data_IF_770698874969
#
_entry.id   IF_770698874969
#
_cell.length_a   1.000
_cell.length_b   1.000
_cell.length_c   1.000
_cell.angle_alpha   90.00
_cell.angle_beta   90.00
_cell.angle_gamma   90.00
#
_symmetry.space_group_name_H-M   'P 1'
#
loop_
_entity.id
_entity.type
_entity.pdbx_description
1 polymer ?
#
# COMPACT_ATOMS: atom_id res chain seq x y z
N UNK A 1 -20.07 -2.63 -29.92
CA UNK A 1 -21.05 -2.73 -28.68
C UNK A 1 -20.88 -3.43 -27.39
N UNK A 2 -18.96 -3.26 -27.18
CA UNK A 2 -18.85 -3.95 -25.78
C UNK A 2 -19.04 -3.58 -24.41
N UNK A 3 -20.24 -4.69 -23.91
CA UNK A 3 -20.78 -4.15 -22.34
C UNK A 3 -19.52 -4.29 -21.47
N UNK A 4 -20.05 -2.71 -20.79
CA UNK A 4 -19.00 -2.16 -20.05
C UNK A 4 -19.93 -2.97 -18.64
N UNK A 5 -18.76 -3.93 -18.14
CA UNK A 5 -19.32 -4.23 -16.69
C UNK A 5 -19.18 -3.57 -15.94
N UNK A 6 -20.10 -2.90 -15.31
CA UNK A 6 -20.51 -2.21 -14.08
C UNK A 6 -19.92 -3.05 -12.87
N UNK A 7 -18.71 -2.13 -12.11
CA UNK A 7 -18.24 -2.68 -10.88
C UNK A 7 -19.36 -2.25 -9.96
N UNK A 8 -20.21 -3.20 -9.85
CA UNK A 8 -21.30 -2.75 -8.40
C UNK A 8 -20.02 -2.92 -7.32
N UNK A 9 -19.73 -1.45 -7.00
CA UNK A 9 -19.68 -1.00 -5.31
C UNK A 9 -20.72 -1.26 -4.44
N UNK A 10 -20.31 -2.64 -3.85
CA UNK A 10 -21.06 -2.90 -2.88
C UNK A 10 -20.54 -1.94 -1.43
N UNK A 11 -20.76 -0.75 -1.47
CA UNK A 11 -21.31 0.11 -0.32
C UNK A 11 -21.57 -0.53 0.55
N UNK A 12 -20.91 -1.76 1.38
CA UNK A 12 -21.31 -2.56 2.56
C UNK A 12 -22.06 -0.91 3.86
N UNK A 13 -23.14 -0.33 3.77
CA UNK A 13 -23.57 -0.01 4.58
C UNK A 13 -23.50 -0.97 5.90
N UNK A 14 -22.56 -0.50 6.95
CA UNK A 14 -23.10 -1.16 8.43
C UNK A 14 -24.00 -0.72 8.94
N UNK A 15 -24.77 -1.07 8.63
CA UNK A 15 -26.09 -0.72 9.39
C UNK A 15 -25.70 -0.95 10.79
N UNK A 16 -25.83 -0.84 11.91
CA UNK A 16 -25.90 -1.57 12.56
C UNK A 16 -27.09 -1.62 13.40
N UNK A 17 -27.41 -2.79 12.78
CA UNK A 17 -28.68 -4.00 13.11
C UNK A 17 -28.15 -4.14 14.35
N UNK A 18 -28.49 -3.94 15.78
CA UNK A 18 -28.30 -4.41 17.21
C UNK A 18 -29.04 -5.94 16.65
N UNK A 19 -28.28 -6.90 16.16
CA UNK A 19 -28.21 -8.05 16.49
C UNK A 19 -28.01 -8.53 17.60
N UNK A 20 -28.94 -9.00 18.55
CA UNK A 20 -28.51 -9.80 20.06
C UNK A 20 -27.36 -10.77 19.65
N UNK A 21 -26.43 -10.87 19.09
CA UNK A 21 -25.15 -11.64 18.83
C UNK A 21 -24.99 -12.76 20.29
N UNK A 22 -25.47 -14.02 20.55
CA UNK A 22 -25.34 -14.86 21.38
C UNK A 22 -23.94 -15.16 21.60
N UNK A 23 -22.85 -14.73 22.56
CA UNK A 23 -22.01 -15.39 22.69
C UNK A 23 -21.98 -16.65 23.48
N UNK A 24 -20.97 -17.56 23.14
CA UNK A 24 -21.06 -18.87 24.05
C UNK A 24 -20.58 -18.27 25.45
N UNK A 25 -19.70 -16.95 25.50
CA UNK A 25 -18.72 -16.94 26.85
C UNK A 25 -19.22 -15.25 26.76
N UNK A 26 -19.67 -14.59 28.00
CA UNK A 26 -19.68 -13.39 28.14
C UNK A 26 -17.90 -13.33 29.65
N UNK A 27 -17.25 -12.35 29.47
CA UNK A 27 -16.50 -11.63 30.55
C UNK A 27 -16.66 -10.64 31.19
N UNK A 28 -17.48 -10.43 32.51
CA UNK A 28 -18.00 -9.72 33.31
C UNK A 28 -17.20 -9.09 34.21
N UNK A 29 -15.68 -9.62 34.42
CA UNK A 29 -14.48 -9.41 36.03
C UNK A 29 -15.84 -9.20 37.39
N UNK A 30 -16.33 -10.25 37.71
CA UNK A 30 -17.18 -10.08 38.41
C UNK A 30 -16.06 -10.37 40.22
N UNK A 31 -15.07 -11.37 39.74
CA UNK A 31 -14.41 -11.90 40.92
C UNK A 31 -12.91 -10.98 40.99
N UNK A 32 -12.39 -10.93 39.64
CA UNK A 32 -10.93 -9.86 39.09
C UNK A 32 -10.91 -10.21 37.67
N UNK A 33 -9.52 -9.72 36.81
CA UNK A 33 -9.37 -9.02 36.03
C UNK A 33 -8.57 -10.18 34.91
N UNK A 34 -8.00 -11.38 35.82
CA UNK A 34 -7.73 -12.27 35.05
C UNK A 34 -8.29 -13.23 34.16
N UNK A 35 -8.07 -13.19 33.14
CA UNK A 35 -8.82 -14.49 32.42
C UNK A 35 -9.37 -15.48 32.64
N UNK A 36 -8.32 -16.47 33.16
CA UNK A 36 -8.28 -17.45 33.92
C UNK A 36 -8.86 -17.62 35.15
N UNK A 37 -9.58 -16.54 35.44
CA UNK A 37 -10.66 -17.10 36.89
C UNK A 37 -11.91 -17.13 36.34
N UNK A 38 -12.35 -18.69 36.38
CA UNK A 38 -13.58 -19.16 35.85
C UNK A 38 -15.14 -18.15 36.39
N UNK A 39 -14.74 -17.65 37.54
CA UNK A 39 -15.49 -16.83 37.96
C UNK A 39 -16.12 -15.24 37.64
N UNK A 40 -14.79 -15.24 36.90
CA UNK A 40 -15.20 -13.69 35.81
C UNK A 40 -15.77 -14.42 34.53
N UNK A 41 -16.81 -15.56 33.99
CA UNK A 41 -17.11 -15.87 33.22
C UNK A 41 -18.93 -16.02 32.94
N UNK A 42 -19.08 -16.26 32.17
CA UNK A 42 -20.69 -16.75 32.57
C UNK A 42 -20.87 -17.64 30.81
N UNK A 43 -20.73 -18.54 30.76
CA UNK A 43 -21.41 -19.63 31.82
C UNK A 43 -19.87 -19.41 32.87
N UNK A 44 -20.04 -19.96 33.95
CA UNK A 44 -18.61 -20.16 35.09
C UNK A 44 -17.90 -21.19 34.67
N UNK A 45 -17.34 -21.22 33.17
CA UNK A 45 -16.35 -21.86 33.09
C UNK A 45 -15.03 -20.98 32.19
N UNK A 46 -13.86 -21.46 31.35
CA UNK A 46 -12.98 -20.69 30.63
C UNK A 46 -13.92 -21.74 29.27
N UNK A 47 -13.56 -20.22 28.37
CA UNK A 47 -13.96 -20.62 26.95
C UNK A 47 -12.30 -21.17 26.31
N UNK A 48 -13.07 -21.88 25.18
CA UNK A 48 -11.74 -22.63 24.63
C UNK A 48 -11.92 -22.70 23.32
N UNK A 49 -10.80 -23.03 22.58
CA UNK A 49 -10.82 -23.13 21.15
C UNK A 49 -11.96 -22.96 20.19
N UNK A 50 -12.81 -22.25 19.77
CA UNK A 50 -14.03 -21.95 18.95
C UNK A 50 -15.28 -21.60 19.86
N UNK A 51 -14.92 -21.41 21.09
CA UNK A 51 -16.30 -20.42 21.77
C UNK A 51 -15.77 -18.94 21.15
N UNK A 52 -17.45 -18.92 20.73
CA UNK A 52 -16.96 -17.02 21.26
C UNK A 52 -17.51 -16.47 22.38
N UNK A 53 -16.38 -14.84 22.24
CA UNK A 53 -15.99 -14.45 23.55
C UNK A 53 -16.69 -13.42 23.40
N UNK A 54 -17.75 -12.59 24.34
CA UNK A 54 -17.60 -11.40 24.69
C UNK A 54 -16.91 -10.34 25.77
N UNK A 55 -16.31 -9.53 25.42
CA UNK A 55 -15.98 -9.06 26.59
C UNK A 55 -16.44 -7.87 27.68
N UNK A 56 -17.45 -7.75 28.17
CA UNK A 56 -18.72 -6.60 28.37
C UNK A 56 -18.10 -5.86 29.81
N UNK A 57 -17.59 -5.04 29.89
CA UNK A 57 -17.55 -4.52 31.06
C UNK A 57 -18.58 -3.69 31.81
N UNK A 58 -19.99 -3.53 30.97
CA UNK A 58 -20.94 -2.80 31.55
C UNK A 58 -20.66 -1.36 30.95
N UNK A 59 -21.66 -0.51 31.00
CA UNK A 59 -21.68 0.85 30.81
C UNK A 59 -20.78 1.79 32.34
N UNK A 60 -19.62 2.73 31.76
CA UNK A 60 -19.03 2.93 32.78
C UNK A 60 -18.06 2.13 33.57
N UNK A 61 -17.24 1.01 33.31
CA UNK A 61 -16.30 0.38 33.39
C UNK A 61 -15.36 0.57 32.58
N UNK A 62 -13.82 0.77 33.04
CA UNK A 62 -12.79 0.59 32.05
C UNK A 62 -12.20 -0.53 33.03
N UNK A 63 -11.80 -1.46 32.33
CA UNK A 63 -11.21 -2.63 32.80
C UNK A 63 -9.97 -3.15 31.92
N UNK A 64 -9.05 -3.67 31.94
CA UNK A 64 -8.12 -4.64 31.27
C UNK A 64 -8.16 -5.87 31.85
N UNK A 65 -8.28 -6.92 30.95
CA UNK A 65 -8.19 -8.19 30.75
C UNK A 65 -6.63 -8.61 31.34
N UNK A 66 -6.30 -9.50 32.17
CA UNK A 66 -4.55 -10.11 32.43
C UNK A 66 -5.01 -10.77 31.74
N UNK A 67 -3.73 -11.15 30.91
CA UNK A 67 -3.51 -12.56 29.93
C UNK A 67 -1.92 -12.81 30.70
N UNK A 68 -2.24 -13.82 31.73
CA UNK A 68 -0.82 -14.84 32.38
C UNK A 68 -0.27 -15.98 31.10
N UNK A 69 -1.05 -16.66 30.26
CA UNK A 69 -0.97 -17.55 29.18
C UNK A 69 -1.47 -17.08 27.91
N UNK A 70 -1.14 -17.94 26.83
CA UNK A 70 -2.04 -17.46 25.49
C UNK A 70 -3.08 -18.32 25.71
N UNK A 71 -3.80 -17.70 25.06
CA UNK A 71 -4.97 -18.49 24.83
C UNK A 71 -5.70 -18.25 23.18
N UNK A 72 -6.86 -19.02 23.32
CA UNK A 72 -7.34 -19.41 21.78
C UNK A 72 -9.02 -19.57 22.08
N UNK A 73 -9.75 -18.98 21.30
CA UNK A 73 -11.18 -18.79 21.09
C UNK A 73 -11.46 -18.83 19.86
N UNK A 74 -12.57 -18.80 19.50
CA UNK A 74 -13.20 -18.43 18.11
C UNK A 74 -13.31 -17.20 17.79
N UNK A 75 -14.68 -16.64 17.79
CA UNK A 75 -14.93 -15.08 17.72
C UNK A 75 -14.54 -14.39 18.82
N UNK A 76 -13.82 -13.32 18.69
CA UNK A 76 -13.48 -12.41 19.99
C UNK A 76 -14.22 -11.03 19.61
N UNK A 77 -15.00 -10.26 20.69
CA UNK A 77 -15.63 -9.51 20.75
C UNK A 77 -15.40 -8.26 21.84
N UNK A 78 -14.66 -7.30 21.55
CA UNK A 78 -14.36 -6.65 23.08
C UNK A 78 -15.27 -4.89 22.90
N UNK A 79 -16.43 -5.06 23.74
CA UNK A 79 -17.35 -3.59 24.03
C UNK A 79 -16.50 -2.44 24.53
N UNK A 80 -15.54 -1.82 23.76
CA UNK A 80 -14.93 -0.94 24.54
C UNK A 80 -15.71 0.16 24.15
N UNK A 81 -16.17 0.58 26.17
CA UNK A 81 -17.12 1.66 26.02
C UNK A 81 -16.71 2.44 27.51
N UNK A 82 -15.08 2.84 27.68
CA UNK A 82 -14.51 3.63 28.74
C UNK A 82 -15.35 4.65 29.19
N UNK A 83 -15.69 4.74 30.32
CA UNK A 83 -16.09 5.98 31.30
C UNK A 83 -14.87 7.18 31.09
N UNK A 84 -15.33 8.14 30.72
CA UNK A 84 -14.29 9.07 30.14
C UNK A 84 -13.09 9.34 29.08
N UNK A 85 -11.76 9.39 30.11
CA UNK A 85 -10.57 8.89 29.30
C UNK A 85 -10.17 7.55 29.47
N UNK A 86 -10.46 6.78 30.29
CA UNK A 86 -10.49 5.07 31.08
C UNK A 86 -9.76 4.22 29.86
N UNK A 87 -8.77 3.47 30.06
CA UNK A 87 -8.55 2.90 28.78
C UNK A 87 -9.03 0.97 29.12
N UNK A 88 -9.23 0.87 28.28
CA UNK A 88 -9.47 -1.22 28.30
C UNK A 88 -8.88 -1.59 27.19
N UNK A 89 -9.05 -2.52 27.22
CA UNK A 89 -7.88 -3.64 26.41
C UNK A 89 -7.54 -5.04 27.67
N UNK A 90 -6.52 -5.47 26.90
CA UNK A 90 -5.71 -6.46 28.21
C UNK A 90 -4.35 -6.17 28.47
N UNK A 91 -3.53 -7.19 29.71
CA UNK A 91 -2.50 -6.73 30.07
C UNK A 91 -1.77 -8.25 30.25
N UNK A 92 -0.64 -8.27 30.45
CA UNK A 92 -0.17 -9.67 30.46
C UNK A 92 0.74 -9.73 29.36
N UNK A 93 1.70 -10.78 28.84
CA UNK A 93 2.38 -11.05 27.83
C UNK A 93 2.02 -12.13 27.10
N UNK A 94 0.82 -12.58 27.33
CA UNK A 94 0.31 -14.47 26.31
C UNK A 94 -0.01 -13.57 24.35
N UNK A 95 -0.33 -14.49 24.06
CA UNK A 95 -0.87 -14.48 22.69
C UNK A 95 -2.39 -14.28 22.72
N UNK A 96 -3.42 -13.98 22.06
CA UNK A 96 -4.42 -14.13 21.44
C UNK A 96 -4.35 -14.37 20.42
N UNK A 97 -4.86 -15.74 20.61
CA UNK A 97 -5.07 -16.72 19.10
C UNK A 97 -6.76 -16.84 18.88
N UNK A 98 -7.41 -15.75 18.03
CA UNK A 98 -8.61 -16.11 17.44
C UNK A 98 -8.96 -15.83 15.95
N UNK A 99 -10.31 -16.83 15.79
CA UNK A 99 -10.96 -16.75 14.18
C UNK A 99 -11.40 -15.26 14.04
N UNK A 100 -11.99 -14.09 14.67
CA UNK A 100 -11.88 -12.89 14.42
C UNK A 100 -11.60 -11.99 15.34
N UNK A 101 -11.68 -11.03 15.62
CA UNK A 101 -11.15 -10.36 16.81
C UNK A 101 -12.01 -8.49 16.42
N UNK A 102 -13.14 -8.34 17.25
CA UNK A 102 -13.93 -6.60 16.52
C UNK A 102 -14.08 -6.49 17.83
N UNK A 103 -13.53 -5.03 17.71
CA UNK A 103 -13.58 -3.61 19.12
C UNK A 103 -14.40 -3.01 18.76
N UNK A 104 -15.55 -2.80 19.68
CA UNK A 104 -16.31 -2.11 19.15
C UNK A 104 -16.99 -0.61 20.85
N UNK A 105 -17.65 0.21 19.98
CA UNK A 105 -18.22 1.16 21.21
C UNK A 105 -17.39 2.52 21.02
N UNK A 106 -16.50 2.69 22.38
CA UNK A 106 -15.77 4.26 22.30
C UNK A 106 -14.68 4.08 21.00
N UNK A 107 -14.26 5.74 20.54
CA UNK A 107 -13.29 5.68 19.51
C UNK A 107 -12.47 5.55 20.98
N UNK A 108 -11.48 5.48 21.23
CA UNK A 108 -10.37 6.05 22.18
C UNK A 108 -9.17 4.65 22.00
N UNK A 109 -8.48 4.73 22.82
CA UNK A 109 -7.12 3.70 22.90
C UNK A 109 -7.37 2.32 23.67
N UNK A 110 -7.14 1.45 22.88
CA UNK A 110 -7.45 0.20 23.23
C UNK A 110 -5.57 -0.29 23.43
N UNK A 111 -5.58 -0.18 24.74
CA UNK A 111 -4.23 -1.29 25.35
C UNK A 111 -4.28 -2.73 25.43
N UNK A 112 -3.21 -2.95 24.38
CA UNK A 112 -2.64 -4.14 24.55
C UNK A 112 -1.49 -4.83 25.32
N UNK A 113 -0.91 -3.67 25.90
CA UNK A 113 0.34 -4.43 26.73
C UNK A 113 1.65 -4.78 25.56
N UNK A 114 1.93 -5.83 26.19
CA UNK A 114 2.79 -6.63 25.57
C UNK A 114 2.19 -7.95 24.74
N UNK A 115 0.58 -7.97 25.36
CA UNK A 115 -0.18 -8.83 24.22
C UNK A 115 -0.17 -8.92 22.95
N UNK A 116 0.21 -10.05 22.44
CA UNK A 116 0.41 -10.37 20.62
C UNK A 116 -0.85 -10.51 20.17
N UNK A 117 -1.33 -10.09 19.13
CA UNK A 117 -2.44 -10.45 18.18
C UNK A 117 -2.27 -11.48 17.31
N UNK A 118 -3.02 -12.85 16.85
CA UNK A 118 -2.74 -13.71 15.87
C UNK A 118 -4.18 -14.24 15.62
N UNK A 119 -4.86 -13.69 14.61
CA UNK A 119 -6.07 -13.50 13.94
C UNK A 119 -6.03 -14.51 13.05
N UNK A 120 -6.53 -15.47 12.55
CA UNK A 120 -6.93 -15.97 11.51
C UNK A 120 -7.50 -15.13 10.18
N UNK A 121 -8.37 -14.91 10.75
CA UNK A 121 -9.48 -13.59 10.00
C UNK A 121 -9.35 -12.43 9.73
N UNK A 122 -10.15 -11.55 10.29
CA UNK A 122 -10.61 -9.75 10.01
C UNK A 122 -10.38 -9.52 11.57
N UNK A 123 -9.41 -8.53 11.78
CA UNK A 123 -10.04 -7.30 12.88
C UNK A 123 -10.73 -6.46 12.42
N UNK A 124 -12.01 -6.20 13.05
CA UNK A 124 -12.25 -4.55 13.12
C UNK A 124 -12.42 -3.89 14.41
N UNK A 125 -11.90 -2.75 14.32
CA UNK A 125 -11.93 -1.46 14.86
C UNK A 125 -12.20 -0.41 15.01
N UNK A 126 -13.26 0.08 15.81
CA UNK A 126 -13.43 1.86 15.74
C UNK A 126 -12.42 2.62 16.98
N UNK A 127 -11.23 1.63 17.77
CA UNK A 127 -10.28 2.37 18.50
C UNK A 127 -8.90 1.76 17.73
N UNK A 128 -7.97 2.99 18.99
CA UNK A 128 -6.87 2.56 18.68
C UNK A 128 -6.16 1.93 19.70
N UNK A 129 -5.70 0.62 18.24
CA UNK A 129 -5.14 -0.74 18.79
C UNK A 129 -3.46 -0.41 19.58
N UNK A 130 -2.68 -0.57 20.78
CA UNK A 130 -1.82 -0.21 20.88
C UNK A 130 -1.28 -1.43 21.23
N UNK A 131 -0.95 -2.68 20.12
CA UNK A 131 0.21 -3.72 20.45
C UNK A 131 1.45 -4.41 19.84
N UNK A 132 2.16 -5.34 20.20
CA UNK A 132 3.16 -5.53 20.67
C UNK A 132 3.61 -5.94 19.16
N UNK A 133 2.67 -7.23 18.56
CA UNK A 133 2.76 -7.82 17.02
C UNK A 133 1.18 -7.95 16.69
N UNK A 134 0.91 -7.86 15.15
CA UNK A 134 -0.16 -8.49 15.05
C UNK A 134 -0.25 -8.87 13.62
N UNK A 135 -0.77 -10.10 13.89
CA UNK A 135 -0.95 -10.85 12.79
C UNK A 135 -2.24 -11.20 12.62
N UNK A 136 -2.95 -10.98 10.60
CA UNK A 136 -4.19 -11.19 10.94
C UNK A 136 -4.56 -11.67 9.48
N UNK A 137 -5.15 -11.91 8.71
CA UNK A 137 -5.81 -11.88 6.80
C UNK A 137 -5.95 -10.58 6.88
N UNK A 138 -6.99 -9.42 7.64
CA UNK A 138 -7.12 -8.27 7.30
C UNK A 138 -7.08 -7.34 8.61
N UNK A 139 -7.11 -6.06 8.26
CA UNK A 139 -7.76 -5.05 9.27
C UNK A 139 -8.97 -4.09 8.83
N UNK A 140 -9.82 -3.58 9.40
CA UNK A 140 -11.07 -2.56 8.91
C UNK A 140 -11.08 -1.75 9.94
N UNK A 141 -10.45 -0.11 9.81
CA UNK A 141 -10.70 0.90 10.56
C UNK A 141 -11.99 1.49 10.17
N UNK A 142 -12.92 1.60 11.36
CA UNK A 142 -14.55 2.07 11.41
C UNK A 142 -14.02 3.57 10.71
N UNK A 143 -15.10 4.21 10.70
CA UNK A 143 -15.28 5.61 10.60
C UNK A 143 -15.48 6.53 11.40
N UNK A 144 -14.26 7.43 12.15
CA UNK A 144 -13.97 8.04 12.93
C UNK A 144 -11.88 8.38 13.28
N UNK A 145 -11.95 9.63 13.52
CA UNK A 145 -10.56 9.85 13.47
C UNK A 145 -9.66 9.65 14.44
N UNK A 146 -9.97 8.75 15.42
CA UNK A 146 -9.91 8.27 16.79
C UNK A 146 -9.24 6.58 16.64
N UNK A 147 -9.66 6.16 15.21
CA UNK A 147 -9.21 5.20 14.81
C UNK A 147 -7.99 4.24 14.27
N UNK A 148 -7.34 3.48 14.98
CA UNK A 148 -5.71 2.85 14.43
C UNK A 148 -4.94 2.22 14.68
N UNK A 149 -3.42 2.31 14.42
CA UNK A 149 -2.90 1.66 14.95
C UNK A 149 -1.62 1.93 15.48
N UNK A 150 -0.96 1.51 17.04
CA UNK A 150 0.34 1.96 17.18
C UNK A 150 0.83 0.61 18.21
N UNK A 151 2.24 0.61 17.41
CA UNK A 151 3.51 0.06 18.15
C UNK A 151 4.11 0.05 19.35
N UNK A 152 3.90 -0.95 20.35
CA UNK A 152 4.67 -0.92 21.59
C UNK A 152 6.16 -1.59 21.35
N UNK A 153 5.94 -2.64 20.37
CA UNK A 153 7.62 -3.22 20.10
C UNK A 153 8.24 -2.97 19.33
N UNK A 154 9.95 -3.32 19.17
CA UNK A 154 10.44 -3.64 18.06
C UNK A 154 10.30 -4.42 17.33
N UNK A 155 10.03 -4.63 15.62
CA UNK A 155 9.89 -5.55 14.97
C UNK A 155 11.67 -5.97 14.69
N UNK A 156 11.79 -7.03 13.55
CA UNK A 156 12.45 -6.69 12.70
C UNK A 156 12.08 -7.71 10.85
N UNK A 157 12.96 -7.53 10.40
CA UNK A 157 12.62 -8.28 8.88
C UNK A 157 11.71 -10.00 8.57
N UNK A 158 12.42 -10.22 9.41
CA UNK A 158 11.22 -11.68 10.01
C UNK A 158 10.61 -11.57 11.21
N UNK A 159 10.75 -10.60 12.15
CA UNK A 159 9.21 -10.61 13.37
C UNK A 159 8.81 -9.16 12.95
N UNK A 160 8.27 -9.03 11.95
CA UNK A 160 7.22 -7.64 12.10
C UNK A 160 6.32 -7.60 12.89
N UNK A 161 5.95 -6.20 12.65
CA UNK A 161 5.21 -5.47 14.30
C UNK A 161 3.61 -5.39 13.50
N UNK A 162 3.69 -5.83 12.19
CA UNK A 162 2.22 -6.09 11.19
C UNK A 162 2.33 -6.76 10.39
N UNK A 163 1.82 -7.80 10.28
CA UNK A 163 1.75 -8.82 9.12
C UNK A 163 0.17 -9.10 8.68
N UNK A 164 -0.35 -8.49 7.88
CA UNK A 164 -1.93 -9.24 7.16
C UNK A 164 -1.42 -9.88 5.72
N UNK A 165 -1.71 -10.98 5.51
CA UNK A 165 -2.12 -11.16 4.39
C UNK A 165 -2.54 -11.21 3.07
N UNK A 166 -3.90 -9.91 3.46
CA UNK A 166 -4.97 -9.31 3.03
C UNK A 166 -4.40 -8.60 2.90
N UNK A 167 -5.87 -7.22 2.67
CA UNK A 167 -5.65 -5.61 2.91
C UNK A 167 -5.94 -4.94 4.37
N UNK A 168 -5.73 -3.83 4.39
CA UNK A 168 -6.11 -2.67 5.66
C UNK A 168 -6.48 -1.74 4.86
N UNK A 169 -7.93 -1.85 5.29
CA UNK A 169 -8.95 -1.21 4.71
C UNK A 169 -9.27 0.21 5.90
N UNK A 170 -9.30 1.55 5.19
CA UNK A 170 -9.51 2.67 5.99
C UNK A 170 -11.50 3.15 5.56
N UNK A 171 -12.37 3.01 5.95
CA UNK A 171 -13.71 3.40 6.18
C UNK A 171 -13.89 4.80 6.41
N UNK A 172 -13.30 5.63 6.14
CA UNK A 172 -13.57 6.61 5.94
C UNK A 172 -12.36 7.63 7.23
N UNK A 173 -11.90 6.77 7.86
CA UNK A 173 -11.05 7.54 8.98
C UNK A 173 -10.05 6.52 8.97
N UNK A 174 -9.28 6.54 10.01
CA UNK A 174 -8.06 5.92 10.96
C UNK A 174 -6.87 6.03 10.60
N UNK A 175 -6.07 6.11 11.66
CA UNK A 175 -4.52 6.60 11.42
C UNK A 175 -4.05 4.99 11.73
N UNK A 176 -2.49 4.89 11.36
CA UNK A 176 -1.72 3.61 11.20
C UNK A 176 -0.69 4.53 11.55
N UNK A 177 -0.09 4.63 12.88
CA UNK A 177 1.54 5.20 12.89
C UNK A 177 2.49 3.50 12.95
N UNK A 178 3.32 3.85 11.91
CA UNK A 178 4.29 3.17 11.14
C UNK A 178 5.58 2.79 11.90
N UNK A 179 5.75 3.59 12.83
CA UNK A 179 6.70 3.53 13.90
C UNK A 179 6.67 4.02 15.17
N UNK A 180 7.12 2.96 16.28
CA UNK A 180 6.96 3.33 17.56
C UNK A 180 8.04 3.54 18.65
N UNK A 181 8.47 3.57 19.40
CA UNK A 181 9.11 4.71 20.93
C UNK A 181 10.57 4.26 20.31
N UNK A 182 10.69 3.45 19.55
CA UNK A 182 12.50 3.15 19.45
C UNK A 182 12.65 2.12 18.40
N UNK A 183 13.31 2.31 17.38
CA UNK A 183 14.45 1.20 16.39
C UNK A 183 13.33 1.42 15.01
N UNK A 184 14.05 0.18 14.25
CA UNK A 184 13.03 0.37 12.57
C UNK A 184 11.48 -0.50 13.16
N UNK A 185 10.61 -0.10 12.23
CA UNK A 185 9.04 -0.98 12.37
C UNK A 185 8.92 -1.56 10.71
N UNK A 186 8.73 -3.21 10.63
CA UNK A 186 8.06 -3.78 9.57
C UNK A 186 6.72 -3.83 9.84
N UNK A 187 6.13 -3.26 8.53
CA UNK A 187 4.76 -3.58 8.28
C UNK A 187 4.74 -4.39 6.80
N UNK A 188 3.93 -5.61 7.06
CA UNK A 188 3.61 -6.13 5.64
C UNK A 188 1.94 -6.03 5.70
N UNK A 189 1.50 -5.48 4.29
CA UNK A 189 -0.11 -5.66 3.96
C UNK A 189 0.19 -6.51 2.71
N UNK A 190 -1.38 -7.11 2.73
CA UNK A 190 -1.51 -8.01 0.66
C UNK A 190 -2.20 -6.20 0.27
N UNK A 191 -2.66 -5.26 0.93
CA UNK A 191 -2.57 -4.26 -0.02
C UNK A 191 -3.78 -3.41 1.08
N UNK A 192 -3.51 -1.98 0.44
CA UNK A 192 -4.18 -0.53 1.38
C UNK A 192 -5.67 -0.34 0.82
N UNK A 193 -6.24 -0.31 0.70
CA UNK A 193 -7.64 0.42 0.61
C UNK A 193 -9.01 1.38 1.52
N UNK A 194 -9.12 2.32 0.80
CA UNK A 194 -10.66 2.89 0.88
C UNK A 194 -9.96 4.34 0.90
N UNK A 195 -10.59 5.33 1.54
CA UNK A 195 -11.04 6.66 1.54
C UNK A 195 -10.84 7.03 3.00
N UNK A 196 -9.88 8.38 3.03
CA UNK A 196 -9.42 8.82 4.36
C UNK A 196 -8.17 8.37 4.86
N UNK A 197 -8.40 8.56 6.36
CA UNK A 197 -6.93 7.81 6.97
C UNK A 197 -5.72 8.32 6.62
N UNK A 198 -5.05 7.97 7.68
CA UNK A 198 -3.68 8.51 7.72
C UNK A 198 -2.43 6.97 7.92
N UNK A 199 -1.60 6.84 7.17
CA UNK A 199 -0.31 6.06 7.19
C UNK A 199 0.44 7.14 8.06
N UNK A 200 1.20 7.24 8.85
CA UNK A 200 2.07 8.31 9.69
C UNK A 200 3.33 7.44 10.19
N UNK A 201 4.51 8.40 10.22
CA UNK A 201 5.84 7.96 11.12
C UNK A 201 5.79 8.84 12.32
N UNK A 202 5.48 8.62 13.19
CA UNK A 202 5.30 9.11 14.52
C UNK A 202 6.50 9.93 15.14
N UNK A 203 6.60 11.27 15.08
CA UNK A 203 7.48 11.54 16.13
C UNK A 203 8.09 11.01 17.34
N UNK A 204 9.08 10.00 17.74
CA UNK A 204 9.32 10.00 18.68
C UNK A 204 11.28 10.49 19.29
N UNK A 205 11.62 10.87 19.74
CA UNK A 205 12.61 11.22 19.34
C UNK A 205 14.16 10.44 19.38
N UNK A 206 14.01 9.40 18.84
CA UNK A 206 14.83 8.30 18.42
C UNK A 206 14.60 8.36 17.17
N UNK A 207 15.86 8.08 15.85
CA UNK A 207 15.77 7.71 14.67
C UNK A 207 14.96 6.21 14.03
N UNK A 208 14.10 6.64 13.51
CA UNK A 208 13.78 5.23 13.50
C UNK A 208 12.84 5.19 11.38
N UNK A 209 13.13 4.54 10.71
CA UNK A 209 12.79 4.22 10.11
C UNK A 209 11.69 3.03 9.93
N UNK A 210 10.40 2.89 8.81
CA UNK A 210 9.12 2.76 8.90
C UNK A 210 9.64 2.02 7.58
N UNK A 211 9.34 0.41 7.70
CA UNK A 211 9.39 -0.29 6.64
C UNK A 211 7.65 -0.73 6.24
N UNK A 212 7.26 -0.61 4.98
CA UNK A 212 5.99 -0.51 4.48
C UNK A 212 6.22 -1.78 3.40
N UNK A 213 6.12 -2.74 3.13
CA UNK A 213 5.73 -3.97 2.14
C UNK A 213 4.75 -3.67 1.86
N UNK A 214 3.80 -4.01 0.58
CA UNK A 214 2.49 -3.75 0.01
C UNK A 214 3.08 -5.23 -1.09
N UNK A 215 2.36 -6.18 -0.53
CA UNK A 215 2.59 -7.49 -1.19
C UNK A 215 1.18 -7.60 -1.74
N UNK A 216 1.05 -7.51 -2.86
CA UNK A 216 -0.78 -7.61 -3.69
C UNK A 216 -0.82 -8.92 -4.11
N UNK A 217 -1.65 -9.39 -3.92
CA UNK A 217 -1.61 -10.74 -4.99
C UNK A 217 -2.32 -10.48 -6.58
N UNK A 218 -1.88 -11.53 -7.38
CA UNK A 218 -1.93 -11.51 -8.57
C UNK A 218 -3.56 -11.45 -8.94
N UNK A 219 -3.75 -10.50 -9.71
CA UNK A 219 -5.24 -10.35 -10.23
C UNK A 219 -6.26 -9.16 -8.97
N UNK A 220 -5.57 -8.93 -7.89
CA UNK A 220 -5.94 -7.92 -7.08
C UNK A 220 -5.68 -6.35 -7.43
N UNK A 221 -6.52 -5.61 -7.34
CA UNK A 221 -5.93 -3.79 -6.93
C UNK A 221 -6.43 -3.34 -5.68
N UNK A 222 -5.42 -2.72 -5.77
CA UNK A 222 -5.67 -1.90 -4.11
C UNK A 222 -6.17 -0.43 -4.90
N UNK A 223 -6.99 0.61 -4.07
CA UNK A 223 -6.90 1.78 -4.52
C UNK A 223 -7.23 2.66 -3.08
N UNK A 224 -6.04 3.39 -2.87
CA UNK A 224 -6.13 4.49 -1.15
C UNK A 224 -5.97 5.81 -1.63
N UNK A 225 -7.09 6.51 -0.95
CA UNK A 225 -7.08 7.90 -1.51
C UNK A 225 -6.61 8.71 0.12
N UNK A 226 -6.49 7.88 1.35
CA UNK A 226 -5.70 8.69 2.60
C UNK A 226 -4.52 9.28 2.33
N UNK A 227 -3.98 9.59 3.43
CA UNK A 227 -2.62 10.49 3.31
C UNK A 227 -1.52 9.62 4.04
N UNK A 228 -0.36 9.55 3.33
CA UNK A 228 1.43 8.78 3.64
C UNK A 228 1.95 10.17 4.00
N UNK A 229 2.21 9.93 4.94
CA UNK A 229 2.92 11.57 5.85
C UNK A 229 4.24 11.09 6.74
N UNK A 230 5.10 11.56 7.11
CA UNK A 230 5.81 11.53 8.18
C UNK A 230 5.65 12.87 9.08
N UNK A 231 4.59 13.09 9.46
CA UNK A 231 4.31 14.04 10.08
C UNK A 231 4.08 13.60 12.06
N UNK A 232 4.72 14.63 12.49
CA UNK A 232 4.96 14.59 14.33
C UNK A 232 3.66 14.09 14.91
N UNK A 233 2.61 14.46 14.56
CA UNK A 233 1.27 14.17 14.86
C UNK A 233 -0.18 14.81 14.33
N UNK A 234 -1.29 14.09 14.27
CA UNK A 234 -1.83 14.06 13.15
C UNK A 234 -2.42 15.84 13.47
N UNK A 235 -2.29 16.59 14.01
CA UNK A 235 -2.02 18.16 14.50
C UNK A 235 -1.21 18.81 13.82
N UNK A 236 -0.04 18.33 13.96
CA UNK A 236 1.67 19.25 13.52
C UNK A 236 1.73 19.01 12.22
N UNK A 237 1.37 20.04 11.34
CA UNK A 237 1.58 20.57 10.07
C UNK A 237 3.18 20.46 10.02
N UNK A 238 4.45 19.85 10.83
CA UNK A 238 5.64 19.91 10.36
C UNK A 238 5.57 18.98 9.66
N UNK A 239 7.03 18.21 9.34
CA UNK A 239 7.03 17.16 9.01
C UNK A 239 8.62 16.88 9.45
N UNK A 240 8.59 15.31 10.21
CA UNK A 240 9.57 15.39 11.14
C UNK A 240 10.72 15.17 10.24
N UNK A 241 12.16 16.12 10.59
CA UNK A 241 13.63 15.85 10.18
C UNK A 241 13.94 14.31 9.98
N UNK A 242 14.73 13.77 9.22
CA UNK A 242 15.34 12.55 9.29
C UNK A 242 14.63 10.96 9.36
N UNK A 243 13.53 11.04 8.97
CA UNK A 243 12.87 9.84 9.49
C UNK A 243 12.14 9.55 8.36
N UNK A 244 12.35 8.38 7.45
CA UNK A 244 11.54 7.60 6.50
C UNK A 244 10.76 6.58 6.29
N UNK A 245 9.78 6.84 5.37
CA UNK A 245 9.16 5.58 4.90
C UNK A 245 9.42 5.02 3.82
N UNK A 246 10.12 3.72 3.82
CA UNK A 246 10.03 3.30 2.70
C UNK A 246 9.31 2.06 2.27
N UNK A 247 8.55 2.09 0.68
CA UNK A 247 7.69 0.98 0.34
C UNK A 247 8.60 0.60 -0.32
N UNK A 248 7.93 -0.88 -0.46
CA UNK A 248 8.37 -1.85 -0.90
C UNK A 248 7.20 -2.68 -1.73
N UNK A 249 6.68 -2.84 -3.02
CA UNK A 249 5.93 -3.39 -3.97
C UNK A 249 5.95 -4.48 -4.03
N UNK A 250 5.56 -5.79 -3.57
CA UNK A 250 5.72 -7.28 -3.85
C UNK A 250 4.34 -7.28 -4.22
N UNK A 251 4.45 -8.55 -5.07
CA UNK A 251 3.20 -9.42 -5.29
C UNK A 251 3.44 -8.66 -6.75
N UNK A 252 2.59 -9.86 -7.67
CA UNK A 252 2.06 -9.56 -8.93
C UNK A 252 1.01 -8.45 -9.45
N UNK A 253 -0.34 -8.31 -8.22
CA UNK A 253 -1.12 -7.56 -8.06
C UNK A 253 -1.03 -5.83 -7.85
N UNK A 254 -1.69 -4.75 -8.27
CA UNK A 254 -1.63 -3.18 -8.01
C UNK A 254 -1.99 -2.63 -6.80
N UNK A 255 -1.31 -1.60 -6.46
CA UNK A 255 -2.01 -0.90 -5.34
C UNK A 255 -1.35 0.75 -5.99
N UNK A 256 -2.70 1.75 -5.76
CA UNK A 256 -2.44 3.09 -6.05
C UNK A 256 -2.68 3.95 -5.06
N UNK A 257 -1.95 5.17 -4.89
CA UNK A 257 -2.07 6.13 -3.85
C UNK A 257 -2.95 7.30 -4.31
N UNK A 258 -4.00 7.89 -4.48
CA UNK A 258 -4.75 8.60 -5.55
C UNK A 258 -5.03 10.20 -4.34
N UNK A 259 -4.49 9.92 -3.71
CA UNK A 259 -4.25 11.41 -2.87
C UNK A 259 -2.99 11.77 -2.88
N UNK A 260 -3.02 13.45 -2.91
CA UNK A 260 -1.55 14.42 -3.07
C UNK A 260 -0.62 13.29 -1.65
N UNK A 261 -0.28 12.95 -1.55
CA UNK A 261 0.70 11.94 -0.90
C UNK A 261 2.05 12.81 -0.47
N UNK A 262 1.87 13.54 0.60
CA UNK A 262 3.56 14.36 0.93
C UNK A 262 4.32 13.70 1.84
N UNK A 263 4.66 12.40 0.80
CA UNK A 263 5.80 11.60 1.18
C UNK A 263 7.46 12.24 1.10
N UNK A 264 7.38 13.30 2.10
CA UNK A 264 8.42 13.69 2.53
C UNK A 264 9.15 12.19 2.78
N UNK A 265 10.66 11.83 2.51
CA UNK A 265 11.23 10.99 2.73
C UNK A 265 11.26 9.63 2.93
N UNK A 266 10.49 9.34 1.40
CA UNK A 266 10.13 8.30 0.94
C UNK A 266 10.96 7.59 -0.14
N UNK A 267 11.53 6.27 0.19
CA UNK A 267 11.76 5.77 -1.08
C UNK A 267 10.74 4.62 -1.56
N UNK A 268 11.02 4.55 -2.51
CA UNK A 268 9.84 3.56 -3.50
C UNK A 268 10.47 2.17 -4.21
N UNK A 269 10.35 1.00 -3.43
CA UNK A 269 10.92 -0.04 -4.72
C UNK A 269 10.00 -0.96 -4.66
N UNK A 270 9.91 -1.24 -6.48
CA UNK A 270 9.18 -1.85 -6.85
C UNK A 270 9.73 -3.07 -7.84
N UNK A 271 9.11 -4.22 -6.90
CA UNK A 271 10.12 -5.30 -7.09
C UNK A 271 9.30 -6.61 -7.67
N UNK A 272 7.88 -6.24 -7.66
CA UNK A 272 6.53 -6.45 -8.83
C UNK A 272 5.61 -6.29 -9.20
N UNK A 273 4.44 -6.77 -10.02
CA UNK A 273 3.84 -5.81 -9.80
C UNK A 273 3.51 -4.14 -9.79
N UNK A 274 2.26 -3.73 -10.11
CA UNK A 274 2.15 -2.43 -10.17
C UNK A 274 2.33 -1.23 -9.04
N UNK A 275 2.40 -0.55 -8.34
CA UNK A 275 2.48 0.92 -7.91
C UNK A 275 2.20 2.29 -8.52
N UNK A 276 1.36 2.90 -8.49
CA UNK A 276 0.69 4.09 -8.81
C UNK A 276 0.73 5.06 -7.96
N UNK A 277 1.31 6.67 -7.85
CA UNK A 277 1.04 7.32 -6.77
C UNK A 277 1.65 8.42 -7.54
N UNK A 278 0.79 10.03 -7.53
CA UNK A 278 1.58 11.32 -7.44
C UNK A 278 1.92 12.00 -6.40
N UNK A 279 3.04 12.02 -6.07
CA UNK A 279 4.22 11.79 -5.01
C UNK A 279 5.42 12.94 -5.09
N UNK A 280 5.83 13.57 -4.09
CA UNK A 280 6.99 13.84 -4.23
C UNK A 280 8.14 13.36 -3.33
N UNK A 281 9.03 12.02 -4.15
CA UNK A 281 9.98 11.52 -3.11
C UNK A 281 11.14 12.87 -2.80
N UNK A 282 11.60 12.43 -1.83
CA UNK A 282 12.78 12.88 -1.28
C UNK A 282 14.26 11.91 -1.26
N UNK A 283 13.52 10.85 -1.73
CA UNK A 283 14.57 10.01 -2.16
C UNK A 283 14.50 9.14 -3.50
N UNK A 284 14.56 7.82 -4.09
CA UNK A 284 14.92 7.28 -5.26
C UNK A 284 13.57 6.58 -5.43
N UNK A 285 13.37 6.53 -6.80
CA UNK A 285 12.29 5.64 -7.19
C UNK A 285 13.27 4.25 -7.63
N UNK A 286 12.96 2.87 -7.39
CA UNK A 286 13.55 1.94 -7.65
C UNK A 286 13.29 0.77 -8.03
N UNK A 287 13.47 0.50 -9.54
CA UNK A 287 12.12 -0.31 -10.51
C UNK A 287 13.28 -1.76 -10.37
N UNK A 288 12.64 -2.31 -9.75
CA UNK A 288 13.55 -3.69 -10.03
C UNK A 288 12.92 -5.31 -10.04
N UNK A 289 12.04 -5.38 -11.14
CA UNK A 289 11.11 -6.12 -11.51
C UNK A 289 9.69 -6.01 -11.28
N UNK A 290 9.03 -4.85 -10.89
CA UNK A 290 8.29 -4.31 -11.22
C UNK A 290 7.64 -2.81 -12.11
N UNK A 291 6.48 -2.39 -11.66
CA UNK A 291 6.10 -1.03 -12.81
C UNK A 291 5.58 -0.04 -12.14
N UNK A 292 6.52 1.27 -12.40
CA UNK A 292 5.54 2.41 -11.78
C UNK A 292 4.56 2.85 -12.65
N UNK A 293 3.55 3.22 -12.34
CA UNK A 293 2.60 3.71 -13.17
C UNK A 293 1.85 5.02 -12.72
N UNK A 294 2.21 5.54 -14.02
CA UNK A 294 1.83 7.32 -13.83
C UNK A 294 0.24 7.64 -14.12
N UNK A 295 -0.75 6.39 -14.02
CA UNK A 295 -2.18 6.90 -14.33
C UNK A 295 -2.73 7.47 -13.09
N UNK A 296 -1.78 8.07 -12.27
CA UNK A 296 -2.42 8.68 -10.97
C UNK A 296 -2.08 10.32 -10.64
N UNK A 297 -0.89 10.51 -11.15
CA UNK A 297 -0.40 11.82 -11.43
C UNK A 297 1.33 11.69 -11.91
N UNK A 298 1.44 13.29 -11.64
CA UNK A 298 3.10 13.40 -11.46
C UNK A 298 3.61 12.91 -10.46
N UNK A 299 5.10 12.42 -10.49
CA UNK A 299 6.01 11.87 -9.64
C UNK A 299 7.25 13.01 -10.10
N UNK A 300 7.45 13.09 -8.56
CA UNK A 300 8.84 13.73 -8.12
C UNK A 300 9.78 13.28 -7.67
N UNK A 301 10.93 12.73 -7.67
CA UNK A 301 11.83 12.03 -6.88
C UNK A 301 13.64 12.55 -6.87
N UNK A 302 14.44 12.21 -6.52
CA UNK A 302 15.51 12.52 -6.37
C UNK A 302 16.39 12.00 -7.53
N UNK A 303 16.31 10.59 -7.61
CA UNK A 303 16.99 9.19 -8.65
C UNK A 303 16.09 8.50 -8.98
N UNK A 304 16.09 8.20 -10.26
CA UNK A 304 15.41 6.36 -10.78
C UNK A 304 16.54 5.40 -10.68
N UNK A 305 16.67 4.54 -10.23
CA UNK A 305 17.26 3.43 -10.18
C UNK A 305 16.73 2.04 -10.94
N UNK A 306 17.39 1.64 -12.19
CA UNK A 306 16.69 0.62 -12.81
C UNK A 306 17.06 -0.46 -12.74
N UNK A 307 16.83 -1.50 -12.51
CA UNK A 307 17.04 -3.10 -12.65
C UNK A 307 16.55 -3.77 -13.39
N UNK A 308 15.42 -3.86 -13.82
CA UNK A 308 14.60 -4.47 -14.06
C UNK A 308 12.70 -3.92 -14.49
N UNK A 309 12.10 -4.23 -14.97
CA UNK A 309 10.63 -4.03 -15.48
C UNK A 309 10.76 -2.26 -15.72
N UNK A 310 9.33 -1.66 -15.70
CA UNK A 310 9.23 -0.58 -16.39
C UNK A 310 8.48 0.50 -15.57
N UNK A 311 7.98 1.56 -16.67
CA UNK A 311 7.15 2.67 -16.62
C UNK A 311 5.69 2.69 -17.15
N UNK A 312 4.89 2.87 -16.56
CA UNK A 312 3.42 2.85 -17.08
C UNK A 312 3.03 4.30 -17.43
N UNK A 313 2.53 4.40 -18.80
CA UNK A 313 2.13 5.82 -19.42
C UNK A 313 0.79 5.26 -20.00
N UNK A 314 -0.06 5.18 -19.32
CA UNK A 314 -1.95 4.93 -20.28
C UNK A 314 -2.12 6.11 -20.40
N UNK A 315 -3.35 6.15 -21.11
CA UNK A 315 -3.91 7.01 -22.33
C UNK A 315 -4.53 7.89 -20.91
N UNK A 316 -4.31 7.78 -19.29
CA UNK A 316 -4.73 8.38 -18.57
C UNK A 316 -3.70 9.75 -18.21
N UNK A 317 -2.82 9.36 -18.18
CA UNK A 317 -1.24 9.50 -18.05
C UNK A 317 -1.12 10.37 -19.28
N UNK A 318 -1.04 9.88 -20.30
CA UNK A 318 -0.97 10.92 -21.92
C UNK A 318 -1.91 11.84 -21.42
N UNK A 319 -2.63 11.40 -21.79
CA UNK A 319 -4.10 12.41 -22.14
C UNK A 319 -4.02 14.19 -21.16
N UNK A 320 -3.53 13.91 -19.47
CA UNK A 320 -3.44 14.48 -18.70
C UNK A 320 -1.65 15.27 -18.83
N UNK A 321 -1.01 14.61 -19.41
CA UNK A 321 0.37 15.43 -19.59
C UNK A 321 1.63 14.92 -18.27
N UNK A 322 0.74 13.35 -17.60
CA UNK A 322 1.69 13.36 -16.32
C UNK A 322 3.35 12.88 -16.67
N UNK A 323 4.01 13.02 -15.77
CA UNK A 323 5.08 12.60 -15.83
C UNK A 323 6.49 13.07 -14.70
N UNK A 324 7.48 12.28 -14.48
CA UNK A 324 8.20 12.33 -13.79
C UNK A 324 9.41 13.43 -14.12
N UNK A 325 9.42 14.21 -12.77
CA UNK A 325 10.25 15.17 -12.81
C UNK A 325 11.51 14.48 -11.57
N UNK A 326 12.78 14.27 -12.20
CA UNK A 326 13.96 14.01 -11.38
C UNK A 326 14.97 15.49 -10.67
N UNK A 327 15.05 15.49 -9.92
CA UNK A 327 16.56 16.71 -9.28
C UNK A 327 17.63 15.76 -9.24
N UNK A 328 17.56 14.71 -9.69
CA UNK A 328 19.25 14.27 -9.79
C UNK A 328 19.07 13.06 -11.28
N UNK A 329 19.65 12.05 -11.83
CA UNK A 329 19.94 11.51 -12.78
C UNK A 329 19.02 10.32 -12.82
N UNK A 330 18.87 9.53 -14.04
CA UNK A 330 18.36 8.30 -13.81
C UNK A 330 19.37 7.04 -14.22
N UNK A 331 19.60 5.87 -13.08
CA UNK A 331 20.24 5.13 -13.25
C UNK A 331 20.30 3.76 -13.88
N UNK A 332 20.89 3.27 -15.46
CA UNK A 332 20.49 2.32 -15.68
C UNK A 332 21.44 0.69 -15.20
N UNK A 333 21.04 0.33 -13.87
CA UNK A 333 21.63 -0.66 -13.33
C UNK A 333 21.75 -2.33 -13.97
N UNK A 334 20.53 -2.45 -14.61
CA UNK A 334 20.62 -3.68 -14.92
C UNK A 334 20.48 -3.66 -16.79
N UNK A 335 20.36 -5.03 -16.65
CA UNK A 335 20.71 -5.55 -18.60
C UNK A 335 19.00 -5.03 -19.20
N UNK A 336 19.60 -5.01 -20.71
CA UNK A 336 18.29 -4.79 -21.84
C UNK A 336 17.27 -3.35 -21.61
N UNK A 337 16.65 -3.12 -22.28
CA UNK A 337 15.72 -1.63 -22.49
C UNK A 337 14.74 -1.96 -20.74
N UNK A 338 14.76 -0.13 -20.92
CA UNK A 338 13.65 0.08 -19.80
C UNK A 338 12.30 0.12 -20.74
N UNK A 339 11.55 -0.76 -20.15
CA UNK A 339 10.04 -1.11 -20.68
C UNK A 339 9.26 0.33 -20.32
N UNK A 340 8.30 0.66 -21.44
CA UNK A 340 7.50 1.65 -21.02
C UNK A 340 5.74 0.92 -21.51
N UNK A 341 5.68 0.95 -20.85
CA UNK A 341 4.41 0.10 -21.26
C UNK A 341 2.74 1.40 -21.37
N UNK A 342 2.17 0.92 -22.58
CA UNK A 342 1.23 1.58 -22.75
C UNK A 342 -0.32 1.01 -22.27
N UNK A 343 -0.47 0.10 -21.35
CA UNK A 343 -1.67 -0.54 -20.78
C UNK A 343 -2.46 -0.78 -22.14
N UNK A 344 -2.13 -1.30 -22.94
CA UNK A 344 -2.69 -1.49 -24.25
C UNK A 344 -3.65 -0.16 -25.05
N UNK A 345 -2.73 0.83 -24.96
CA UNK A 345 -3.34 2.17 -25.70
C UNK A 345 -3.40 1.51 -27.46
N UNK A 346 -4.17 2.28 -27.51
CA UNK A 346 -4.51 2.31 -29.35
C UNK A 346 -3.53 4.13 -30.02
N UNK A 347 -2.29 3.84 -30.18
CA UNK A 347 -1.20 4.90 -30.93
C UNK A 347 -1.83 5.53 -32.01
N UNK A 348 -2.41 4.94 -32.74
CA UNK A 348 -3.03 5.97 -33.98
C UNK A 348 -3.95 7.15 -33.66
N UNK A 349 -4.54 6.98 -32.34
CA UNK A 349 -5.24 8.27 -32.26
C UNK A 349 -4.32 9.43 -31.73
N UNK A 350 -2.67 9.12 -31.31
CA UNK A 350 -1.73 9.67 -31.17
C UNK A 350 -0.58 9.90 -32.00
N UNK A 351 -0.35 9.96 -33.21
CA UNK A 351 0.63 10.25 -34.47
C UNK A 351 0.72 11.38 -34.80
N UNK A 352 1.86 11.61 -34.39
CA UNK A 352 2.47 12.76 -34.76
C UNK A 352 2.37 13.42 -33.61
N UNK A 353 2.00 13.33 -32.55
CA UNK A 353 1.52 13.83 -30.89
C UNK A 353 3.20 13.88 -30.00
N UNK A 354 3.75 14.60 -29.38
CA UNK A 354 5.03 14.18 -28.64
C UNK A 354 4.44 14.76 -27.34
N UNK A 355 4.90 14.09 -26.66
CA UNK A 355 4.89 13.85 -25.20
C UNK A 355 6.13 13.35 -23.97
N UNK A 356 6.15 14.08 -23.39
CA UNK A 356 7.01 14.59 -22.08
C UNK A 356 7.31 13.38 -21.00
N UNK A 357 7.69 11.79 -20.55
CA UNK A 357 8.05 11.04 -20.07
C UNK A 357 8.52 11.65 -18.75
N UNK A 358 9.83 11.88 -18.95
CA UNK A 358 10.80 11.65 -18.11
C UNK A 358 11.68 13.51 -18.26
N UNK A 359 11.61 13.86 -17.31
CA UNK A 359 12.51 15.14 -17.00
C UNK A 359 13.81 15.11 -15.76
N UNK A 360 15.09 14.72 -16.58
CA UNK A 360 16.11 14.65 -15.40
C UNK A 360 17.68 16.13 -16.02
N UNK A 361 17.40 16.91 -15.78
CA UNK A 361 18.12 18.35 -15.61
C UNK A 361 19.46 18.44 -15.40
N UNK A 362 20.03 17.23 -14.67
CA UNK A 362 21.50 17.20 -13.78
C UNK A 362 21.79 16.22 -14.43
N UNK A 363 20.81 15.53 -15.53
CA UNK A 363 21.76 14.79 -16.91
C UNK A 363 20.60 13.27 -17.00
N UNK A 364 21.26 12.66 -18.04
CA UNK A 364 20.42 11.22 -18.40
C UNK A 364 21.77 10.16 -17.60
N UNK A 365 22.08 10.44 -16.53
CA UNK A 365 23.08 9.39 -15.77
C UNK A 365 23.68 8.30 -16.94
N UNK A 366 23.42 6.96 -16.92
CA UNK A 366 24.56 5.82 -17.29
C UNK A 366 23.26 5.43 -18.80
N UNK A 367 22.69 6.14 -19.35
CA UNK A 367 21.91 5.68 -20.84
C UNK A 367 22.39 6.72 -21.46
N UNK A 368 22.26 5.76 -23.01
CA UNK A 368 22.62 6.04 -24.40
C UNK A 368 21.61 7.97 -24.54
N UNK A 369 22.81 8.37 -25.31
CA UNK A 369 22.24 9.40 -26.28
C UNK A 369 20.87 9.28 -26.74
N UNK A 370 21.01 8.24 -27.85
CA UNK A 370 19.97 7.28 -28.14
C UNK A 370 18.88 6.48 -27.09
N UNK A 371 18.22 7.33 -27.28
CA UNK A 371 16.75 6.57 -25.99
C UNK A 371 16.32 5.61 -26.67
N UNK A 372 15.50 5.48 -28.11
CA UNK A 372 15.32 3.77 -28.76
C UNK A 372 16.67 2.80 -27.97
N UNK A 373 17.78 2.68 -27.76
CA UNK A 373 18.70 1.96 -27.29
C UNK A 373 18.25 1.60 -25.84
N UNK A 374 17.70 2.24 -24.93
CA UNK A 374 17.67 2.46 -23.16
C UNK A 374 16.21 2.08 -23.40
N UNK A 375 14.95 2.35 -24.65
CA UNK A 375 14.09 2.33 -23.90
C UNK A 375 12.89 1.34 -25.12
N UNK A 376 11.56 1.07 -24.68
CA UNK A 376 11.38 -0.20 -25.47
C UNK A 376 9.83 0.09 -25.00
N UNK A 377 8.41 0.28 -26.00
CA UNK A 377 7.53 0.70 -26.11
C UNK A 377 6.80 -1.16 -25.75
N UNK A 378 6.30 -1.28 -25.02
CA UNK A 378 5.21 -2.63 -24.83
C UNK A 378 3.73 -2.21 -24.43
N UNK A 379 2.93 -2.98 -24.61
CA UNK A 379 1.47 -2.96 -25.01
C UNK A 379 1.00 -1.48 -25.78
N UNK A 380 1.41 -1.22 -26.94
CA UNK A 380 1.19 -0.43 -27.77
C UNK A 380 0.52 -1.07 -29.06
N UNK A 381 -0.52 -0.44 -29.86
CA UNK A 381 -0.90 -0.85 -30.68
C UNK A 381 -1.40 0.02 -31.63
N UNK A 382 -1.24 0.28 -33.00
CA UNK A 382 -1.63 1.14 -33.92
C UNK A 382 -0.72 2.16 -34.44
N UNK A 383 0.39 2.32 -33.61
CA UNK A 383 1.52 3.50 -33.97
C UNK A 383 2.95 2.88 -33.22
N UNK A 384 4.15 3.31 -34.02
CA UNK A 384 5.03 2.85 -33.45
C UNK A 384 5.61 4.36 -32.05
N UNK A 385 6.45 3.59 -31.33
CA UNK A 385 6.46 4.56 -30.16
C UNK A 385 8.58 4.97 -30.62
N UNK A 386 8.89 6.44 -30.85
CA UNK A 386 9.64 6.73 -31.18
C UNK A 386 10.47 7.65 -29.96
N UNK A 387 10.78 7.07 -29.19
CA UNK A 387 12.41 7.73 -28.29
C UNK A 387 12.90 8.76 -28.37
N UNK A 388 12.85 9.76 -27.74
CA UNK A 388 14.41 10.94 -27.98
C UNK A 388 14.04 11.68 -26.66
N UNK A 389 15.49 11.48 -26.31
CA UNK A 389 16.29 13.11 -25.54
C UNK A 389 16.60 14.33 -25.98
N UNK A 390 16.14 15.10 -25.39
CA UNK A 390 16.07 16.63 -25.64
C UNK A 390 16.22 17.91 -24.79
N UNK A 391 17.28 18.03 -24.68
CA UNK A 391 17.42 19.24 -23.06
C UNK A 391 16.92 18.55 -22.06
N UNK A 392 17.96 17.17 -22.02
CA UNK A 392 17.70 15.89 -20.43
C UNK A 392 16.24 16.15 -20.56
N UNK A 393 15.09 15.62 -21.04
CA UNK A 393 13.79 15.23 -21.12
C UNK A 393 13.83 14.06 -22.14
N UNK A 394 12.89 13.39 -21.50
CA UNK A 394 13.20 11.60 -22.47
C UNK A 394 11.49 12.20 -22.75
N UNK A 395 11.34 12.12 -24.47
CA UNK A 395 10.11 12.33 -24.94
C UNK A 395 9.83 11.16 -25.89
N UNK A 396 8.40 10.82 -25.97
CA UNK A 396 7.87 9.93 -26.52
C UNK A 396 7.18 10.63 -28.37
N UNK A 397 7.27 9.72 -29.09
CA UNK A 397 6.61 10.19 -30.59
C UNK A 397 5.85 9.59 -30.61
N UNK A 398 4.61 9.21 -30.99
CA UNK A 398 4.03 8.15 -32.02
C UNK A 398 4.10 8.43 -33.43
N UNK A 399 4.27 7.46 -34.47
CA UNK A 399 4.23 7.61 -35.42
C UNK A 399 3.70 6.24 -36.01
N UNK A 400 3.56 6.52 -37.57
CA UNK A 400 2.71 5.57 -38.50
C UNK A 400 2.92 4.40 -38.48
N UNK A 401 2.92 2.90 -37.99
CA UNK A 401 2.96 1.70 -38.54
C UNK A 401 3.34 1.75 -40.01
N UNK A 402 4.49 1.20 -41.10
CA UNK A 402 4.63 1.17 -42.10
C UNK A 402 4.01 0.41 -43.19
N UNK A 403 2.85 0.87 -44.08
CA UNK A 403 2.16 -0.05 -44.42
C UNK A 403 3.14 -1.40 -45.05
N UNK A 404 2.29 -2.57 -45.36
CA UNK A 404 3.10 -3.73 -45.54
C UNK A 404 3.58 -3.98 -47.13
N UNK A 405 2.54 -2.60 -47.66
CA UNK A 405 2.88 -2.86 -49.43
C UNK A 405 4.35 -1.45 -49.50
N UNK A 406 4.42 -0.66 -48.47
CA UNK A 406 5.79 -0.23 -48.35
C UNK A 406 7.20 -0.79 -48.29
N UNK A 407 6.93 -1.89 -47.36
CA UNK A 407 7.85 -2.72 -46.75
C UNK A 407 8.46 -3.70 -47.94
N UNK A 408 6.99 -3.68 -48.38
CA UNK A 408 7.25 -4.57 -49.92
C UNK A 408 8.18 -4.51 -51.09
N UNK A 409 7.38 -2.69 -51.25
CA UNK A 409 8.54 -1.84 -52.05
C UNK A 409 9.69 -1.79 -51.90
N UNK A 410 9.86 -1.58 -50.45
CA UNK A 410 11.27 -0.92 -50.09
C UNK A 410 12.13 -2.15 -50.37
N UNK A 411 11.65 -3.76 -49.99
CA UNK A 411 12.32 -5.55 -50.13
C UNK A 411 12.66 -5.22 -51.74
N UNK A 412 11.16 -5.07 -52.86
CA UNK A 412 11.44 -4.85 -54.21
C UNK A 412 12.53 -4.20 -54.69
N UNK A 413 12.50 -2.96 -54.64
CA UNK A 413 13.77 -1.87 -54.74
C UNK A 413 14.98 -2.56 -54.31
N UNK A 414 15.09 -3.06 -53.40
CA UNK A 414 16.73 -3.63 -52.85
C UNK A 414 16.67 -4.78 -54.03
N UNK A 415 15.73 -5.95 -54.22
CA UNK A 415 16.00 -7.05 -55.09
C UNK A 415 16.60 -6.34 -56.28
N UNK A 416 15.66 -5.77 -57.02
CA UNK A 416 15.84 -4.86 -58.23
C UNK A 416 17.57 -4.25 -58.16
N UNK A 417 17.90 -3.17 -57.06
CA UNK A 417 18.82 -3.17 -57.64
C UNK A 417 20.08 -3.98 -57.32
N UNK A 418 19.95 -4.79 -56.24
CA UNK A 418 20.74 -6.61 -56.29
C UNK A 418 20.76 -6.94 -58.09
N UNK A 419 19.57 -7.08 -58.52
CA UNK A 419 19.51 -7.80 -59.94
C UNK A 419 20.42 -6.82 -61.00
N UNK A 420 20.08 -5.75 -61.07
CA UNK A 420 20.94 -4.96 -61.75
C UNK A 420 22.51 -4.98 -61.93
N UNK A 421 22.95 -4.61 -60.53
CA UNK A 421 24.55 -4.84 -59.91
C UNK A 421 24.97 -6.36 -60.46
N UNK A 422 24.42 -7.13 -60.54
CA UNK A 422 24.71 -8.84 -60.99
C UNK A 422 24.77 -8.87 -62.71
N UNK A 423 24.11 -7.81 -63.28
CA UNK A 423 24.26 -8.03 -64.81
C UNK A 423 25.75 -6.77 -65.85
N UNK A 424 26.15 -6.62 -64.51
CA UNK A 424 27.26 -5.66 -65.15
C UNK A 424 28.19 -6.56 -64.39
#
# INVERSE_FOLDING_TARGET
MKKIGGFLLASLAMVAAANSQTYDYTFNGAVDNKWNTVGNWNPASLPGSGDSVSINYGENKSGKVELENDITVGDLYFNHNPAGWATSGFTGSGTINADSFTISGYNGNFYMGNVSLNIKGEISTVAIISARYIKATSISFGAGSNCGLEYTGTGTAESQNLFLTGAMYFNGGGSVVLTGSSGDYYTTVGGISGNGGNLQVKNNTSVANAYLTINVAQGESYTYSGEISNKRNYWDSNPVANKTINITKTGAGSQYFTSKTRVELTSVRVSEGVIGMAASLDQNLMLDGGYFSMTVGNLSAVNIEWYSGGLIFDKTALDNGHKIELSGELFKMGEGPIEIDFDGLDGSEYIGKRYELISSPSGIGTLDSDANVDFIATDLTGALADFAWNDNILSVTFTNVPEPASIAALFGLAALAFAVRRRK
#
